data_IF_844437876618
#
_entry.id   IF_844437876618
#
_cell.length_a   1.000
_cell.length_b   1.000
_cell.length_c   1.000
_cell.angle_alpha   90.00
_cell.angle_beta   90.00
_cell.angle_gamma   90.00
#
_symmetry.space_group_name_H-M   'P 1'
#
loop_
_entity.id
_entity.type
_entity.pdbx_description
1 polymer ?
#
# COMPACT_ATOMS: atom_id res chain seq x y z
N UNK A 1 20.14 -16.97 8.36
CA UNK A 1 20.55 -16.83 10.10
C UNK A 1 20.47 -18.79 9.88
N UNK A 2 21.72 -19.21 10.20
CA UNK A 2 21.58 -20.83 10.37
C UNK A 2 21.06 -22.05 11.11
N UNK A 3 20.36 -20.82 11.98
CA UNK A 3 19.82 -20.88 13.34
C UNK A 3 18.04 -20.85 13.72
N UNK A 4 17.50 -19.79 12.25
CA UNK A 4 16.38 -19.36 12.65
C UNK A 4 15.26 -20.37 12.39
N UNK A 5 14.62 -20.20 13.41
CA UNK A 5 13.24 -21.17 13.84
C UNK A 5 12.11 -20.10 13.73
N UNK A 6 10.93 -20.36 12.66
CA UNK A 6 9.76 -19.60 12.60
C UNK A 6 8.69 -19.83 13.86
N UNK A 7 8.76 -21.01 14.35
CA UNK A 7 7.62 -21.24 15.41
C UNK A 7 8.62 -20.46 16.78
N UNK A 8 8.98 -20.73 16.75
CA UNK A 8 9.82 -20.42 18.33
C UNK A 8 10.22 -18.92 18.33
N UNK A 9 10.09 -18.48 16.83
CA UNK A 9 9.95 -16.70 16.62
C UNK A 9 8.70 -16.03 16.63
N UNK A 10 7.95 -17.05 16.08
CA UNK A 10 6.01 -16.47 16.61
C UNK A 10 5.61 -16.79 17.68
N UNK A 11 6.16 -17.86 18.77
CA UNK A 11 5.79 -17.91 20.06
C UNK A 11 6.36 -16.92 20.70
N UNK A 12 7.62 -16.19 20.45
CA UNK A 12 8.49 -15.16 21.10
C UNK A 12 7.75 -13.81 20.85
N UNK A 13 7.14 -13.63 19.76
CA UNK A 13 6.04 -12.83 19.45
C UNK A 13 5.21 -12.40 19.94
N UNK A 14 4.45 -13.44 20.17
CA UNK A 14 3.08 -13.82 21.02
C UNK A 14 3.50 -13.31 22.36
N UNK A 15 4.37 -14.04 23.14
CA UNK A 15 4.76 -13.70 24.21
C UNK A 15 4.82 -11.93 24.75
N UNK A 16 5.81 -12.22 23.66
CA UNK A 16 6.17 -10.03 23.74
C UNK A 16 4.95 -9.25 23.64
N UNK A 17 3.79 -9.80 23.05
CA UNK A 17 2.10 -8.81 22.88
C UNK A 17 1.62 -9.29 24.23
N UNK A 18 1.82 -10.45 25.08
CA UNK A 18 1.24 -10.16 25.92
C UNK A 18 1.75 -9.69 27.08
N UNK A 19 2.82 -9.56 27.15
CA UNK A 19 3.79 -8.45 27.97
C UNK A 19 3.37 -7.48 27.99
N UNK A 20 3.25 -6.85 26.89
CA UNK A 20 3.06 -5.74 26.48
C UNK A 20 1.86 -5.23 26.67
N UNK A 21 0.66 -5.89 26.73
CA UNK A 21 -0.57 -6.14 27.19
C UNK A 21 -0.56 -5.83 28.65
N UNK A 22 0.05 -6.70 29.16
CA UNK A 22 0.25 -6.85 30.36
C UNK A 22 0.55 -5.29 31.13
N UNK A 23 1.79 -4.76 30.15
CA UNK A 23 2.37 -3.55 30.78
C UNK A 23 1.73 -2.58 30.52
N UNK A 24 0.90 -2.18 29.44
CA UNK A 24 -0.07 -1.07 28.90
C UNK A 24 -1.17 -0.74 30.36
N UNK A 25 -1.70 -1.99 31.05
CA UNK A 25 -2.00 -2.03 32.22
C UNK A 25 -1.68 -1.60 33.49
N UNK A 26 -0.55 -1.57 33.75
CA UNK A 26 0.95 -1.90 34.78
C UNK A 26 0.17 -0.37 35.49
N UNK A 27 0.48 0.23 37.07
CA UNK A 27 -0.06 0.98 37.82
C UNK A 27 1.19 2.16 36.74
N UNK A 28 2.95 1.69 36.22
CA UNK A 28 3.34 2.54 36.32
C UNK A 28 3.36 3.20 35.38
N UNK A 29 2.58 2.73 33.95
CA UNK A 29 2.12 3.31 32.59
C UNK A 29 1.23 3.98 32.33
N UNK A 30 0.11 3.58 33.50
CA UNK A 30 -1.56 4.32 34.27
C UNK A 30 -1.16 5.48 34.65
N UNK A 31 -0.15 5.48 35.68
CA UNK A 31 0.20 7.09 36.00
C UNK A 31 0.69 8.18 34.89
N UNK A 32 2.15 7.82 34.21
CA UNK A 32 2.28 7.83 33.42
C UNK A 32 1.32 8.60 32.29
N UNK A 33 0.56 7.81 32.07
CA UNK A 33 -0.21 8.34 30.86
C UNK A 33 -1.54 9.16 31.45
N UNK A 34 -2.02 9.30 33.06
CA UNK A 34 -2.65 10.51 33.81
C UNK A 34 -1.70 11.39 34.02
N UNK A 35 -0.75 11.58 33.45
CA UNK A 35 0.20 12.73 33.81
C UNK A 35 0.34 13.49 32.34
N UNK A 36 0.53 12.47 31.57
CA UNK A 36 0.37 13.39 30.44
C UNK A 36 -1.24 13.60 29.48
N UNK A 37 -2.26 13.26 30.23
CA UNK A 37 -3.75 14.09 30.28
C UNK A 37 -3.40 15.28 30.42
N UNK A 38 -3.24 15.09 32.13
CA UNK A 38 -3.58 16.16 33.12
C UNK A 38 -2.13 17.76 32.13
N UNK A 39 -1.17 17.25 31.79
CA UNK A 39 -0.34 18.01 31.00
C UNK A 39 -0.94 19.48 29.69
N UNK A 40 -1.44 18.64 29.18
CA UNK A 40 -2.46 19.14 27.84
C UNK A 40 -2.87 20.64 28.23
N UNK A 41 -2.86 21.43 28.21
CA UNK A 41 -3.25 23.06 28.93
C UNK A 41 -4.53 23.18 28.20
N UNK A 42 -4.87 23.28 27.08
CA UNK A 42 -6.27 22.93 26.42
C UNK A 42 -7.65 22.28 27.10
N UNK A 43 -7.01 20.75 26.99
CA UNK A 43 -7.86 20.15 27.70
C UNK A 43 -8.05 19.24 28.79
N UNK A 44 -7.18 20.04 30.02
CA UNK A 44 -7.27 19.70 31.14
C UNK A 44 -8.20 20.46 31.88
N UNK A 45 -8.70 21.71 31.42
CA UNK A 45 -9.56 22.57 32.13
C UNK A 45 -11.44 22.40 33.20
N UNK A 46 -11.74 20.46 31.92
CA UNK A 46 -12.75 20.31 32.16
C UNK A 46 -12.56 18.26 32.27
N UNK A 47 -11.33 18.42 32.15
CA UNK A 47 -10.78 16.14 32.48
C UNK A 47 -10.97 16.16 33.99
N UNK A 48 -12.36 15.20 33.97
CA UNK A 48 -12.60 15.17 35.41
C UNK A 48 -13.45 13.53 35.54
N UNK A 49 -13.22 12.95 35.94
CA UNK A 49 -14.25 11.67 36.30
C UNK A 49 -14.20 10.59 35.16
N UNK A 50 -15.42 10.53 34.03
CA UNK A 50 -15.51 9.72 33.15
C UNK A 50 -14.86 10.31 31.98
N UNK A 51 -14.75 11.59 31.82
CA UNK A 51 -14.03 12.36 30.79
C UNK A 51 -12.52 11.43 30.98
N UNK A 52 -11.72 11.66 32.06
CA UNK A 52 -10.18 11.46 32.26
C UNK A 52 -10.01 9.78 31.94
N UNK A 53 -11.04 8.89 32.56
CA UNK A 53 -10.91 7.30 32.05
C UNK A 53 -11.02 7.28 31.18
N UNK A 54 -11.49 7.85 29.82
CA UNK A 54 -12.34 7.29 28.45
C UNK A 54 -10.83 8.09 28.05
N UNK A 55 -10.59 9.41 28.11
CA UNK A 55 -8.88 10.28 27.79
C UNK A 55 -7.53 9.39 28.46
N UNK A 56 -7.53 8.48 29.02
CA UNK A 56 -6.68 7.71 29.35
C UNK A 56 -7.10 6.38 28.86
N UNK A 57 -7.96 5.85 28.30
CA UNK A 57 -7.93 4.45 27.69
C UNK A 57 -7.82 4.91 26.25
N UNK A 58 -8.38 5.86 25.64
CA UNK A 58 -7.52 6.41 24.05
C UNK A 58 -5.80 6.31 24.64
N UNK A 59 -5.58 7.20 25.21
CA UNK A 59 -4.24 7.33 25.49
C UNK A 59 -2.85 5.57 25.72
N UNK A 60 -3.62 5.00 26.57
CA UNK A 60 -3.35 3.69 26.93
C UNK A 60 -3.40 2.45 24.95
N UNK A 61 -4.60 2.79 24.32
CA UNK A 61 -4.69 2.33 23.03
C UNK A 61 -3.57 2.91 22.18
N UNK A 62 -3.49 4.30 22.12
CA UNK A 62 -2.05 4.60 21.32
C UNK A 62 -0.91 4.20 21.41
N UNK A 63 -0.82 4.02 23.31
CA UNK A 63 0.87 3.94 23.35
C UNK A 63 0.83 2.38 23.28
N UNK A 64 0.26 1.34 23.63
CA UNK A 64 0.27 0.21 23.24
C UNK A 64 0.46 0.21 21.60
N UNK A 65 -0.05 0.20 20.87
CA UNK A 65 -0.08 0.58 19.15
C UNK A 65 1.52 0.84 18.89
N UNK A 66 2.10 2.08 19.54
CA UNK A 66 3.30 2.63 19.06
C UNK A 66 4.45 1.63 19.72
N UNK A 67 4.42 1.35 20.80
CA UNK A 67 5.02 0.48 21.67
C UNK A 67 5.19 -0.92 20.78
N UNK A 68 4.30 -1.36 20.33
CA UNK A 68 4.24 -2.97 19.29
C UNK A 68 4.52 -2.14 18.18
N UNK A 69 4.60 -1.38 17.52
CA UNK A 69 4.89 -0.87 16.09
C UNK A 69 6.37 -1.00 16.27
N UNK A 70 7.01 -0.03 17.49
CA UNK A 70 8.43 0.17 17.63
C UNK A 70 9.05 -0.86 17.69
N UNK A 71 8.36 -2.15 18.51
CA UNK A 71 9.36 -3.23 18.98
C UNK A 71 9.19 -4.04 17.75
N UNK A 72 8.19 -4.30 16.87
CA UNK A 72 8.06 -4.66 15.86
C UNK A 72 8.94 -4.84 14.71
N UNK A 73 9.17 -3.23 14.16
CA UNK A 73 10.05 -2.13 13.63
C UNK A 73 11.35 -3.02 13.66
N UNK A 74 11.84 -2.68 14.86
CA UNK A 74 12.93 -3.07 15.68
C UNK A 74 13.26 -4.67 15.29
N UNK A 75 12.54 -5.47 15.44
CA UNK A 75 12.71 -6.94 15.06
C UNK A 75 12.71 -7.30 13.92
N UNK A 76 12.14 -6.51 12.90
CA UNK A 76 12.28 -6.55 11.29
C UNK A 76 13.58 -6.21 10.97
N UNK A 77 13.79 -5.38 11.17
CA UNK A 77 15.02 -5.01 11.30
C UNK A 77 16.52 -5.77 11.67
N UNK A 78 16.43 -5.95 12.83
CA UNK A 78 16.95 -7.09 12.76
C UNK A 78 17.82 -8.44 12.48
N UNK A 79 15.92 -8.77 12.01
CA UNK A 79 16.21 -9.88 11.25
C UNK A 79 16.36 -9.61 9.76
N UNK A 80 16.54 -8.46 9.21
CA UNK A 80 17.27 -8.08 7.98
C UNK A 80 16.18 -7.59 7.45
N UNK A 81 14.60 -7.36 7.51
CA UNK A 81 13.35 -6.59 6.74
C UNK A 81 13.13 -5.22 6.60
N UNK A 82 12.64 -5.55 5.38
CA UNK A 82 12.53 -3.86 5.40
C UNK A 82 11.05 -3.20 6.49
N UNK A 83 10.81 -4.18 6.40
CA UNK A 83 9.30 -3.65 7.61
C UNK A 83 8.79 -4.88 8.16
N UNK A 84 7.18 -4.35 8.88
CA UNK A 84 7.11 -5.66 9.72
C UNK A 84 6.06 -5.90 9.00
N UNK A 85 5.53 -5.49 7.89
CA UNK A 85 4.46 -6.44 6.23
C UNK A 85 5.71 -7.47 5.83
N UNK A 86 6.54 -7.31 5.37
CA UNK A 86 7.66 -8.14 4.66
C UNK A 86 8.08 -9.18 5.31
N UNK A 87 8.66 -8.76 6.86
CA UNK A 87 8.98 -9.92 8.03
C UNK A 87 7.39 -10.80 8.40
N UNK A 88 6.89 -10.34 8.38
CA UNK A 88 5.32 -10.96 8.98
C UNK A 88 4.98 -12.07 7.57
N UNK A 89 5.18 -11.58 6.33
CA UNK A 89 4.69 -12.68 5.35
C UNK A 89 5.84 -13.73 5.34
N UNK A 90 7.37 -13.72 5.36
CA UNK A 90 8.31 -14.21 5.22
C UNK A 90 7.85 -15.34 6.48
N UNK A 91 7.42 -15.07 7.80
CA UNK A 91 7.53 -15.81 8.93
C UNK A 91 5.84 -16.45 8.28
N UNK A 92 5.32 -16.59 7.92
CA UNK A 92 3.83 -17.20 7.91
C UNK A 92 4.63 -17.77 6.41
N UNK A 93 5.19 -18.20 5.09
CA UNK A 93 5.60 -18.68 4.23
C UNK A 93 6.80 -19.74 5.26
N UNK A 94 7.27 -19.49 5.88
CA UNK A 94 8.45 -20.62 7.07
C UNK A 94 7.23 -21.44 7.42
N UNK A 95 6.75 -20.84 8.39
CA UNK A 95 5.32 -21.71 9.17
C UNK A 95 4.69 -22.65 7.61
N UNK A 96 4.31 -21.95 6.69
CA UNK A 96 3.76 -22.96 5.61
C UNK A 96 4.83 -24.44 5.05
N UNK A 97 6.17 -23.92 4.82
CA UNK A 97 6.86 -24.81 4.44
C UNK A 97 7.04 -25.78 5.53
N UNK A 98 7.43 -25.40 7.24
CA UNK A 98 7.61 -26.00 7.90
C UNK A 98 6.78 -27.34 8.18
N UNK A 99 5.48 -26.76 8.20
CA UNK A 99 3.81 -27.25 8.88
C UNK A 99 3.10 -28.05 7.40
N UNK A 100 3.27 -28.09 6.54
CA UNK A 100 2.56 -28.16 5.32
C UNK A 100 3.22 -28.95 4.40
N UNK A 101 3.92 -29.80 5.00
CA UNK A 101 4.27 -31.09 4.28
C UNK A 101 3.02 -32.31 4.08
N UNK A 102 3.30 -32.89 3.29
CA UNK A 102 2.03 -33.77 2.24
C UNK A 102 0.66 -32.97 1.87
N UNK A 103 0.56 -31.40 2.05
CA UNK A 103 -0.78 -31.15 1.82
C UNK A 103 -0.45 -30.64 0.11
N UNK A 104 -1.32 -30.13 -0.64
CA UNK A 104 -1.21 -29.66 -1.84
C UNK A 104 -1.35 -27.76 -1.72
N UNK A 105 0.21 -27.67 -1.26
CA UNK A 105 0.35 -25.86 -1.34
C UNK A 105 1.17 -25.65 -2.15
N UNK A 106 0.65 -24.14 -2.59
CA UNK A 106 1.55 -23.24 -3.67
C UNK A 106 1.41 -21.78 -2.71
N UNK A 107 2.56 -21.54 -3.04
CA UNK A 107 2.86 -20.08 -2.44
C UNK A 107 2.65 -18.90 -3.27
N UNK A 108 1.93 -18.12 -3.49
CA UNK A 108 1.92 -17.07 -4.39
C UNK A 108 2.08 -15.77 -4.22
N UNK A 109 3.46 -15.48 -4.73
CA UNK A 109 4.20 -13.76 -4.56
C UNK A 109 4.09 -13.09 -5.38
N UNK A 110 2.92 -11.72 -5.80
CA UNK A 110 2.93 -11.33 -6.46
C UNK A 110 3.63 -10.20 -6.11
N UNK A 111 4.16 -8.88 -7.22
CA UNK A 111 4.60 -8.11 -7.19
C UNK A 111 3.82 -6.79 -6.91
N UNK A 112 4.28 -5.45 -7.19
CA UNK A 112 3.25 -4.42 -6.74
C UNK A 112 2.17 -4.87 -7.83
N UNK A 113 0.87 -5.28 -6.59
CA UNK A 113 -0.50 -5.12 -8.04
C UNK A 113 -0.95 -4.08 -7.94
N UNK A 114 -1.05 -3.63 -9.59
CA UNK A 114 -1.66 -2.22 -9.87
C UNK A 114 -3.26 -2.18 -10.58
N UNK A 115 -3.42 -1.38 -11.18
CA UNK A 115 -4.40 -1.36 -12.15
C UNK A 115 -5.17 -2.23 -13.27
N UNK A 116 -6.41 -2.70 -13.83
CA UNK A 116 -6.36 -3.88 -14.32
C UNK A 116 -6.27 -3.63 -16.06
N UNK A 117 -5.65 -4.13 -16.50
CA UNK A 117 -5.75 -4.26 -18.20
C UNK A 117 -6.79 -4.82 -19.19
N UNK A 118 -7.41 -5.72 -18.50
CA UNK A 118 -8.81 -6.60 -19.45
C UNK A 118 -9.95 -6.80 -18.28
N UNK A 119 -9.60 -7.50 -16.73
CA UNK A 119 -10.73 -7.67 -16.21
C UNK A 119 -10.53 -7.07 -14.59
N UNK A 120 -11.69 -6.53 -14.07
CA UNK A 120 -12.95 -7.03 -14.42
C UNK A 120 -13.84 -5.94 -15.80
N UNK A 121 -12.63 -4.73 -15.40
CA UNK A 121 -12.85 -3.51 -16.73
C UNK A 121 -11.51 -2.97 -17.09
N UNK A 122 -11.11 -2.02 -17.77
CA UNK A 122 -10.08 -1.64 -18.05
C UNK A 122 -9.75 -0.74 -16.95
N UNK A 123 -8.46 -0.57 -16.46
CA UNK A 123 -8.52 0.77 -15.58
C UNK A 123 -9.41 0.72 -14.60
N UNK A 124 -10.26 -0.98 -13.25
CA UNK A 124 -9.74 -0.73 -12.56
C UNK A 124 -8.99 -1.29 -11.55
N UNK A 125 -9.84 -0.12 -10.20
CA UNK A 125 -8.43 -0.55 -9.27
C UNK A 125 -9.23 0.17 -7.74
N UNK A 126 -8.45 -0.36 -6.71
CA UNK A 126 -9.23 -0.27 -5.38
C UNK A 126 -8.31 0.14 -4.22
N UNK A 127 -8.79 0.95 -3.44
CA UNK A 127 -7.94 1.69 -2.61
C UNK A 127 -6.90 2.57 -2.67
N UNK A 128 -5.83 2.45 -1.45
CA UNK A 128 -4.71 3.74 -1.94
C UNK A 128 -3.61 2.68 -1.75
N UNK A 129 -2.79 1.96 -2.81
CA UNK A 129 -2.12 0.74 -2.89
C UNK A 129 -0.86 1.61 -3.15
N UNK A 130 0.22 0.89 -2.90
CA UNK A 130 1.70 1.16 -3.13
C UNK A 130 2.06 2.37 -3.79
N UNK A 131 2.25 1.80 -5.13
CA UNK A 131 2.39 3.25 -6.32
C UNK A 131 1.85 4.36 -5.83
N UNK A 132 0.48 3.93 -5.66
CA UNK A 132 -0.78 5.65 -6.03
C UNK A 132 -0.14 6.25 -5.44
N UNK A 133 0.42 6.36 -4.06
CA UNK A 133 0.65 7.27 -3.02
C UNK A 133 2.63 8.28 -3.30
N UNK A 134 3.04 7.19 -4.01
CA UNK A 134 4.53 7.61 -4.74
C UNK A 134 3.90 8.72 -6.05
N UNK A 135 2.98 7.58 -7.23
CA UNK A 135 2.87 8.75 -8.10
C UNK A 135 1.80 10.14 -7.71
N UNK A 136 1.22 9.81 -6.63
CA UNK A 136 0.06 11.18 -6.35
C UNK A 136 1.36 12.37 -6.03
N UNK A 137 2.23 11.68 -5.62
CA UNK A 137 3.52 12.73 -4.79
C UNK A 137 4.45 13.01 -6.32
N UNK A 138 4.57 12.44 -6.73
CA UNK A 138 5.55 13.05 -8.58
C UNK A 138 4.40 13.62 -9.14
N UNK A 139 2.99 14.25 -9.34
CA UNK A 139 1.97 14.81 -9.55
C UNK A 139 2.31 16.21 -8.84
N UNK A 140 2.84 16.37 -7.75
CA UNK A 140 2.74 17.65 -7.06
C UNK A 140 4.08 18.34 -6.88
N UNK A 141 4.03 19.33 -6.86
CA UNK A 141 5.38 19.96 -6.81
C UNK A 141 6.46 19.54 -6.12
N UNK A 142 6.61 18.24 -5.72
CA UNK A 142 7.86 17.05 -5.29
C UNK A 142 8.49 17.12 -6.38
N UNK A 143 9.65 17.62 -6.55
CA UNK A 143 11.19 17.81 -7.74
C UNK A 143 12.25 16.67 -7.55
N UNK A 144 12.40 16.08 -6.35
CA UNK A 144 13.79 15.32 -6.48
C UNK A 144 13.34 13.90 -5.53
N UNK A 145 13.12 13.08 -6.47
CA UNK A 145 12.86 11.30 -5.66
C UNK A 145 14.21 10.74 -5.50
N UNK A 146 14.71 10.41 -4.46
CA UNK A 146 16.22 9.78 -4.08
C UNK A 146 15.66 8.15 -4.29
N UNK A 147 16.38 7.90 -5.29
CA UNK A 147 15.70 6.97 -5.86
C UNK A 147 17.65 6.10 -6.86
N UNK A 148 17.30 4.55 -7.17
CA UNK A 148 18.26 4.02 -8.13
C UNK A 148 17.43 3.87 -9.44
N UNK A 149 18.16 4.88 -10.20
CA UNK A 149 17.58 5.42 -11.78
C UNK A 149 17.32 3.31 -12.67
N UNK A 150 18.19 2.35 -12.20
CA UNK A 150 18.21 1.31 -12.52
C UNK A 150 17.60 0.44 -11.94
N UNK A 151 16.96 0.39 -11.10
CA UNK A 151 16.27 -0.63 -9.91
C UNK A 151 14.94 -0.82 -10.80
N UNK A 152 14.70 -1.98 -10.62
CA UNK A 152 13.34 -2.35 -11.75
C UNK A 152 12.32 -2.10 -10.69
N UNK A 153 11.02 -1.61 -11.20
CA UNK A 153 9.53 -1.27 -10.25
C UNK A 153 8.83 -2.64 -11.28
N UNK A 154 9.01 -3.47 -10.15
CA UNK A 154 8.17 -4.86 -10.61
C UNK A 154 6.76 -4.14 -10.15
N UNK A 155 5.90 -3.97 -11.58
CA UNK A 155 4.58 -3.61 -10.94
C UNK A 155 3.66 -4.69 -11.63
N UNK A 156 2.67 -5.54 -11.49
CA UNK A 156 1.81 -6.43 -12.32
C UNK A 156 0.24 -5.78 -12.03
N UNK A 157 -0.11 -6.00 -12.76
CA UNK A 157 -1.83 -5.55 -13.38
C UNK A 157 -2.72 -7.20 -12.37
N UNK A 158 -3.56 -6.36 -12.03
CA UNK A 158 -4.33 -7.13 -10.90
C UNK A 158 -4.60 -8.34 -11.76
N UNK A 159 -5.34 -8.04 -13.33
CA UNK A 159 -6.32 -9.38 -13.36
C UNK A 159 -4.66 -10.47 -14.02
N UNK A 160 -3.42 -9.55 -14.11
CA UNK A 160 -2.31 -10.93 -15.09
C UNK A 160 -2.58 -11.76 -13.58
N UNK A 161 -2.31 -11.05 -12.40
CA UNK A 161 -2.27 -11.91 -11.12
C UNK A 161 -3.61 -13.04 -11.03
N UNK A 162 -4.54 -12.41 -11.15
CA UNK A 162 -6.01 -13.66 -11.10
C UNK A 162 -5.80 -14.80 -12.30
N UNK A 163 -5.42 -14.19 -13.23
CA UNK A 163 -4.87 -15.36 -14.32
C UNK A 163 -4.04 -16.15 -13.48
N UNK A 164 -2.78 -15.71 -13.29
CA UNK A 164 -1.89 -16.67 -12.83
C UNK A 164 -2.49 -17.60 -11.22
N UNK A 165 -2.93 -16.64 -10.88
CA UNK A 165 -3.64 -17.21 -9.24
C UNK A 165 -4.53 -18.25 -9.92
N UNK A 166 -5.46 -18.49 -11.40
CA UNK A 166 -6.68 -19.62 -11.64
C UNK A 166 -5.50 -20.89 -12.25
N UNK A 167 -4.48 -20.55 -12.97
CA UNK A 167 -3.43 -21.67 -13.87
C UNK A 167 -2.62 -22.92 -12.27
N UNK A 168 -2.36 -21.38 -10.99
CA UNK A 168 -2.09 -22.37 -9.84
C UNK A 168 -2.93 -22.97 -9.53
N UNK A 169 -4.31 -23.14 -8.74
CA UNK A 169 -5.09 -23.36 -8.65
C UNK A 169 -5.13 -24.61 -9.37
N UNK A 170 -5.54 -24.83 -10.94
CA UNK A 170 -5.43 -26.04 -11.18
C UNK A 170 -4.35 -26.90 -11.11
N UNK A 171 -3.29 -26.23 -11.41
CA UNK A 171 -2.40 -27.45 -11.31
C UNK A 171 -2.23 -27.92 -9.25
N UNK A 172 -2.70 -26.83 -8.61
CA UNK A 172 -2.44 -27.58 -7.28
C UNK A 172 -3.94 -28.57 -7.42
N UNK A 173 -5.06 -28.68 -7.80
CA UNK A 173 -5.62 -29.77 -8.04
C UNK A 173 -5.47 -30.88 -9.25
N UNK A 174 -4.31 -30.54 -9.72
CA UNK A 174 -3.93 -31.57 -10.47
C UNK A 174 -2.56 -32.18 -10.04
N UNK A 175 -2.35 -32.07 -8.75
CA UNK A 175 -1.02 -32.29 -7.54
C UNK A 175 0.02 -32.05 -8.39
N UNK A 176 0.17 -31.01 -9.40
CA UNK A 176 1.55 -31.17 -10.04
C UNK A 176 2.25 -29.14 -10.10
N UNK A 177 1.61 -28.75 -9.00
CA UNK A 177 2.22 -27.62 -8.81
C UNK A 177 3.36 -27.20 -8.23
N UNK A 178 3.92 -26.31 -8.34
CA UNK A 178 5.42 -26.16 -7.42
C UNK A 178 5.09 -25.24 -6.34
N UNK A 179 5.79 -25.05 -4.87
CA UNK A 179 6.18 -24.99 -4.16
C UNK A 179 5.76 -23.44 -3.95
N UNK A 180 6.11 -22.52 -4.83
CA UNK A 180 6.42 -21.25 -4.76
C UNK A 180 6.27 -20.68 -6.45
N UNK A 181 5.21 -19.48 -6.42
CA UNK A 181 4.88 -18.78 -7.96
C UNK A 181 5.43 -17.48 -7.71
N UNK A 182 6.36 -16.71 -8.33
CA UNK A 182 6.29 -15.32 -8.41
C UNK A 182 5.27 -15.05 -9.67
N UNK A 183 4.83 -14.03 -9.43
CA UNK A 183 3.75 -13.09 -10.44
C UNK A 183 4.30 -11.89 -10.56
N UNK A 184 4.92 -11.64 -11.48
CA UNK A 184 6.04 -10.27 -11.49
C UNK A 184 6.01 -10.23 -13.14
N UNK A 185 6.82 -8.90 -13.39
CA UNK A 185 7.20 -8.61 -14.87
C UNK A 185 8.85 -8.63 -14.65
N UNK A 186 9.23 -8.19 -13.91
CA UNK A 186 10.52 -7.71 -13.56
C UNK A 186 11.93 -8.27 -14.39
N UNK A 187 11.84 -9.42 -15.11
CA UNK A 187 13.09 -10.15 -15.79
C UNK A 187 12.24 -10.10 -17.23
N UNK A 188 10.85 -10.16 -17.28
CA UNK A 188 10.29 -10.91 -18.49
C UNK A 188 9.91 -9.28 -19.28
N UNK A 189 9.58 -8.32 -18.61
CA UNK A 189 8.87 -7.07 -19.31
C UNK A 189 9.29 -5.75 -18.42
N UNK A 190 10.46 -5.34 -18.23
CA UNK A 190 11.08 -4.48 -16.98
C UNK A 190 10.87 -3.20 -17.30
N UNK A 191 10.29 -2.71 -15.91
CA UNK A 191 9.73 -0.94 -16.15
C UNK A 191 10.84 -0.28 -15.09
N UNK A 192 11.73 0.15 -15.28
CA UNK A 192 12.86 0.56 -14.29
C UNK A 192 12.68 1.74 -13.73
N UNK A 193 13.07 2.62 -12.43
CA UNK A 193 12.33 3.93 -11.88
C UNK A 193 12.75 4.90 -12.75
N UNK A 194 13.87 4.87 -13.89
CA UNK A 194 13.72 6.19 -14.37
C UNK A 194 12.36 5.72 -15.43
N UNK A 195 12.26 4.95 -15.74
CA UNK A 195 11.18 4.58 -16.91
C UNK A 195 9.63 5.04 -16.38
N UNK A 196 9.77 4.36 -15.19
CA UNK A 196 8.40 4.87 -14.27
C UNK A 196 7.99 6.11 -13.93
N UNK A 197 9.43 6.84 -13.49
CA UNK A 197 9.27 8.54 -12.94
C UNK A 197 8.81 9.39 -14.31
N UNK A 198 9.88 8.80 -15.34
CA UNK A 198 9.21 9.63 -16.70
C UNK A 198 8.08 9.26 -17.04
N UNK A 199 7.50 8.26 -17.34
CA UNK A 199 5.87 7.79 -18.06
C UNK A 199 4.71 8.57 -17.17
N UNK A 200 5.11 8.54 -15.57
CA UNK A 200 4.26 9.39 -14.58
C UNK A 200 4.07 10.29 -14.60
N UNK A 201 5.23 11.22 -14.68
CA UNK A 201 5.46 12.95 -15.68
C UNK A 201 4.80 13.18 -16.67
N UNK A 202 4.80 12.36 -17.56
CA UNK A 202 4.19 12.41 -18.87
C UNK A 202 2.89 12.09 -18.82
N UNK A 203 2.19 10.99 -18.16
CA UNK A 203 1.02 11.17 -17.94
C UNK A 203 0.38 12.45 -16.88
N UNK A 204 1.12 12.70 -15.65
CA UNK A 204 0.56 14.22 -15.11
C UNK A 204 0.27 15.38 -16.39
N UNK A 205 1.31 15.31 -17.03
CA UNK A 205 1.51 16.57 -18.07
C UNK A 205 0.22 16.33 -19.27
N UNK A 206 0.25 15.20 -19.35
CA UNK A 206 -1.17 15.10 -20.33
C UNK A 206 -2.21 15.60 -19.66
N UNK A 207 -2.74 15.16 -18.58
CA UNK A 207 -3.69 15.44 -17.61
C UNK A 207 -3.48 16.76 -17.54
N UNK A 208 -2.87 17.21 -17.16
CA UNK A 208 -2.71 18.71 -16.61
C UNK A 208 -2.87 19.73 -17.69
N UNK A 209 -2.26 19.77 -18.76
CA UNK A 209 -2.59 20.33 -20.31
C UNK A 209 -4.00 20.65 -20.84
N UNK A 210 -4.90 19.50 -20.44
CA UNK A 210 -6.18 19.46 -20.67
C UNK A 210 -7.48 20.20 -19.41
N UNK A 211 -6.69 20.52 -18.65
CA UNK A 211 -7.23 21.75 -17.60
C UNK A 211 -6.61 23.23 -17.65
N UNK A 212 -7.71 24.28 -17.36
CA UNK A 212 -7.09 25.49 -17.53
C UNK A 212 -7.10 26.57 -15.91
N UNK A 213 -5.93 26.52 -15.81
CA UNK A 213 -5.68 27.80 -14.97
C UNK A 213 -3.94 27.63 -14.70
N UNK A 214 -3.71 28.80 -13.47
CA UNK A 214 -2.50 28.87 -13.41
C UNK A 214 -1.59 27.89 -12.51
N UNK A 215 -2.44 27.56 -11.73
CA UNK A 215 -1.67 26.05 -10.76
C UNK A 215 -1.93 25.15 -11.88
N UNK A 216 -1.89 24.50 -12.57
CA UNK A 216 -1.76 23.38 -13.67
C UNK A 216 -0.85 23.82 -14.60
N UNK A 217 -1.46 24.86 -15.17
CA UNK A 217 0.42 25.84 -15.96
C UNK A 217 1.92 25.14 -15.28
N UNK A 218 1.50 26.14 -14.17
CA UNK A 218 3.02 25.00 -13.04
C UNK A 218 3.38 24.45 -13.10
N UNK A 219 1.98 23.38 -12.32
CA UNK A 219 2.69 21.71 -12.51
C UNK A 219 3.01 21.10 -13.57
N UNK A 220 2.64 21.88 -14.51
CA UNK A 220 4.00 21.20 -16.12
C UNK A 220 4.92 21.35 -15.79
N UNK A 221 5.69 22.50 -14.87
CA UNK A 221 7.02 22.76 -15.07
C UNK A 221 7.94 21.90 -14.04
N UNK A 222 7.39 21.00 -13.18
CA UNK A 222 7.61 20.56 -12.16
C UNK A 222 7.13 19.09 -11.87
N UNK A 223 8.31 18.50 -13.24
CA UNK A 223 8.27 16.85 -12.85
C UNK A 223 9.68 17.11 -12.06
N UNK A 224 9.32 15.80 -11.89
CA UNK A 224 9.92 15.30 -10.62
C UNK A 224 11.29 14.14 -11.32
N UNK A 225 12.66 14.27 -10.95
CA UNK A 225 13.33 13.78 -11.40
C UNK A 225 14.00 12.88 -10.59
N UNK A 226 14.83 12.08 -10.44
CA UNK A 226 15.30 10.85 -9.78
C UNK A 226 16.66 11.25 -9.23
N UNK A 227 17.27 11.03 -8.67
CA UNK A 227 18.19 11.62 -7.47
C UNK A 227 18.86 10.65 -6.94
N UNK A 228 20.73 11.48 -7.09
CA UNK A 228 20.77 9.91 -5.47
C UNK A 228 20.65 10.72 -4.26
N UNK A 229 20.73 9.73 -3.08
CA UNK A 229 20.27 9.67 -1.77
C UNK A 229 21.09 11.12 -1.59
N UNK A 230 22.47 11.42 -1.79
CA UNK A 230 22.98 12.27 -0.99
C UNK A 230 23.01 13.76 -1.74
N UNK A 231 22.12 13.70 -2.83
CA UNK A 231 22.06 14.96 -3.73
C UNK A 231 20.68 15.28 -2.98
N UNK A 232 19.81 14.13 -2.75
CA UNK A 232 18.56 14.45 -1.97
C UNK A 232 18.84 15.11 -0.23
N UNK A 233 19.37 14.40 0.40
CA UNK A 233 19.85 15.01 2.05
C UNK A 233 20.83 16.63 1.31
N UNK A 234 21.45 16.78 0.43
CA UNK A 234 22.02 17.86 0.33
C UNK A 234 20.69 18.98 -0.09
N UNK A 235 20.13 18.95 -0.84
CA UNK A 235 19.16 19.83 -1.68
C UNK A 235 17.95 19.75 -1.01
N UNK A 236 17.30 18.63 -0.59
CA UNK A 236 15.76 18.33 -0.03
C UNK A 236 15.57 18.95 1.60
N UNK A 237 15.84 18.05 2.17
CA UNK A 237 15.56 18.11 3.64
C UNK A 237 16.08 19.57 4.17
N UNK A 238 17.68 20.28 4.57
CA UNK A 238 17.63 21.08 5.31
C UNK A 238 17.08 22.87 4.46
N UNK A 239 17.50 22.31 2.56
CA UNK A 239 17.89 23.73 1.92
C UNK A 239 16.01 23.76 1.91
N UNK A 240 14.89 23.08 1.74
CA UNK A 240 13.74 23.25 1.33
C UNK A 240 12.93 23.85 2.82
N UNK A 241 13.45 23.23 3.86
CA UNK A 241 13.47 24.21 5.15
C UNK A 241 14.00 25.45 5.33
N UNK A 242 15.14 25.94 5.11
CA UNK A 242 15.63 26.42 5.09
C UNK A 242 15.44 27.69 3.44
N UNK A 243 14.70 27.45 2.86
CA UNK A 243 14.07 27.99 1.83
C UNK A 243 12.70 28.55 2.35
N UNK A 244 11.80 27.51 2.92
CA UNK A 244 10.83 28.38 3.67
C UNK A 244 10.89 29.64 4.49
N UNK A 245 12.02 29.24 5.04
CA UNK A 245 12.43 30.47 6.27
C UNK A 245 12.91 31.66 5.89
N UNK A 246 13.11 31.48 4.52
CA UNK A 246 14.17 32.80 4.09
C UNK A 246 12.56 33.24 3.25
N UNK A 247 11.96 32.79 2.46
CA UNK A 247 10.99 33.23 2.12
C UNK A 247 9.82 34.27 2.52
N UNK A 248 9.98 33.89 4.52
CA UNK A 248 8.82 34.10 5.42
C UNK A 248 9.72 35.46 5.33
N UNK A 249 11.17 35.78 6.23
CA UNK A 249 11.91 36.78 6.17
C UNK A 249 11.56 37.81 5.12
N UNK A 250 11.45 37.73 3.92
CA UNK A 250 11.74 38.77 3.03
C UNK A 250 10.15 38.96 2.46
N UNK A 251 9.07 38.28 3.18
CA UNK A 251 7.46 38.12 2.74
C UNK A 251 6.78 38.33 4.27
N UNK A 252 7.41 38.55 5.52
CA UNK A 252 6.97 38.69 7.04
C UNK A 252 6.59 40.44 6.62
N UNK A 253 6.09 41.58 5.42
CA UNK A 253 5.86 42.76 5.45
C UNK A 253 4.43 42.65 5.03
N UNK A 254 4.40 41.66 4.41
CA UNK A 254 2.87 40.97 3.21
C UNK A 254 2.24 40.10 4.29
N UNK A 255 0.95 40.61 4.41
CA UNK A 255 0.05 40.00 5.95
C UNK A 255 -0.38 38.65 5.52
N UNK A 256 0.04 37.79 4.43
CA UNK A 256 -0.12 36.63 3.95
C UNK A 256 0.49 35.38 4.74
N UNK A 257 0.34 34.88 5.86
CA UNK A 257 0.59 34.41 6.34
C UNK A 257 0.08 32.94 6.46
N UNK A 258 0.64 32.16 5.56
CA UNK A 258 0.03 30.20 5.29
C UNK A 258 0.46 29.91 6.60
N UNK A 259 -0.38 29.08 7.24
CA UNK A 259 -0.17 28.68 8.45
C UNK A 259 1.24 27.61 8.38
N UNK A 260 2.28 27.60 8.79
CA UNK A 260 3.60 27.31 8.45
C UNK A 260 3.81 26.04 9.18
N UNK A 261 2.69 25.78 10.11
CA UNK A 261 2.51 24.25 10.59
C UNK A 261 1.72 23.36 9.43
N UNK A 262 1.23 23.69 8.98
CA UNK A 262 0.70 22.89 7.47
C UNK A 262 1.77 22.44 6.69
N UNK A 263 2.59 23.90 5.97
CA UNK A 263 3.64 23.21 5.08
C UNK A 263 4.89 22.39 5.89
N UNK A 264 4.85 22.75 7.26
CA UNK A 264 6.13 21.64 7.57
C UNK A 264 5.47 20.19 8.14
N UNK A 265 4.78 19.75 8.27
CA UNK A 265 3.23 18.51 8.67
C UNK A 265 3.60 17.55 6.87
N UNK A 266 3.40 19.21 6.13
CA UNK A 266 3.56 18.37 4.45
C UNK A 266 4.84 18.03 4.23
N UNK A 267 5.88 18.78 4.72
CA UNK A 267 7.44 17.74 4.33
C UNK A 267 7.74 16.40 5.36
N UNK A 268 7.02 16.61 6.44
CA UNK A 268 6.98 15.72 7.51
C UNK A 268 6.51 14.62 6.11
N UNK A 269 5.13 14.13 6.13
CA UNK A 269 4.90 13.28 5.47
C UNK A 269 5.73 12.81 4.07
N UNK A 270 5.87 13.57 3.36
CA UNK A 270 7.06 13.94 2.36
C UNK A 270 7.81 13.07 3.00
N UNK A 271 8.69 13.26 4.00
CA UNK A 271 10.25 12.33 4.32
C UNK A 271 9.75 10.87 5.03
N UNK A 272 8.82 10.98 5.87
CA UNK A 272 7.91 9.73 5.63
C UNK A 272 7.61 8.72 4.83
N UNK A 273 6.76 9.40 3.70
CA UNK A 273 6.53 8.54 2.36
C UNK A 273 7.82 8.05 1.81
N UNK A 274 8.76 8.70 1.75
CA UNK A 274 10.20 8.32 0.82
C UNK A 274 11.00 7.57 1.90
N UNK A 275 11.23 7.65 3.03
CA UNK A 275 11.68 6.41 3.72
C UNK A 275 10.65 5.10 4.08
N UNK A 276 9.41 4.94 4.00
CA UNK A 276 8.53 4.12 3.48
C UNK A 276 9.25 3.48 2.62
N UNK A 277 9.58 3.98 1.24
CA UNK A 277 9.62 3.47 -0.27
C UNK A 277 11.49 2.74 -0.51
N UNK A 278 12.14 3.46 0.46
CA UNK A 278 13.41 3.40 0.23
C UNK A 278 14.14 2.04 -0.10
N UNK A 279 13.66 1.57 0.94
CA UNK A 279 14.05 -0.19 0.87
C UNK A 279 13.93 -0.88 -0.68
N UNK A 280 12.51 -0.30 -1.37
CA UNK A 280 12.15 -0.73 -2.55
C UNK A 280 12.89 -0.15 -3.88
N UNK A 281 12.93 1.35 -3.96
CA UNK A 281 13.24 2.44 -4.87
C UNK A 281 14.47 2.63 -4.97
N UNK A 282 15.43 2.24 -3.90
CA UNK A 282 16.59 2.68 -3.51
C UNK A 282 17.75 1.54 -3.02
N UNK A 283 17.57 1.27 -2.35
CA UNK A 283 18.70 -0.34 -1.36
C UNK A 283 18.24 -1.53 -1.81
N UNK A 284 17.33 -2.08 -2.08
CA UNK A 284 17.17 -3.38 -2.59
C UNK A 284 17.28 -3.64 -4.01
N UNK A 285 17.93 -4.48 -4.42
CA UNK A 285 18.18 -5.01 -6.21
C UNK A 285 17.46 -6.39 -6.11
N UNK A 286 16.06 -6.57 -6.48
CA UNK A 286 16.01 -7.59 -6.19
C UNK A 286 15.03 -8.12 -7.97
N UNK A 287 15.35 -8.79 -8.36
CA UNK A 287 14.42 -8.90 -9.90
C UNK A 287 14.07 -10.78 -9.83
N UNK A 288 12.29 -10.24 -10.22
CA UNK A 288 11.84 -11.46 -9.70
C UNK A 288 11.00 -11.92 -11.26
N UNK A 289 11.92 -13.67 -11.22
CA UNK A 289 11.58 -14.46 -12.17
C UNK A 289 10.29 -15.18 -12.15
N UNK A 290 9.67 -15.22 -13.02
CA UNK A 290 8.17 -15.79 -13.21
C UNK A 290 8.08 -17.16 -13.80
N UNK A 291 8.80 -17.98 -14.24
CA UNK A 291 8.77 -19.22 -14.49
C UNK A 291 7.99 -20.26 -14.77
N UNK A 292 7.81 -20.54 -12.65
CA UNK A 292 7.04 -21.25 -13.02
C UNK A 292 5.53 -21.26 -13.38
N UNK A 293 4.75 -19.95 -13.36
CA UNK A 293 3.36 -19.44 -13.79
C UNK A 293 3.63 -19.26 -15.17
N UNK A 294 4.84 -19.16 -16.11
CA UNK A 294 4.73 -18.93 -17.40
C UNK A 294 4.73 -20.22 -17.79
N UNK A 295 5.35 -21.62 -17.44
CA UNK A 295 5.62 -22.72 -17.41
C UNK A 295 3.72 -23.18 -17.68
N UNK A 296 2.46 -22.91 -16.75
CA UNK A 296 1.53 -23.28 -16.32
C UNK A 296 0.78 -22.59 -17.75
N UNK A 297 1.30 -21.01 -18.33
CA UNK A 297 0.25 -20.69 -19.34
C UNK A 297 0.79 -21.23 -20.59
N UNK A 298 1.92 -21.15 -20.87
CA UNK A 298 2.51 -22.32 -21.96
C UNK A 298 2.24 -23.67 -22.20
N UNK A 299 1.15 -24.15 -21.26
CA UNK A 299 0.81 -25.48 -20.99
C UNK A 299 -0.65 -25.53 -21.80
N UNK A 300 -1.52 -23.83 -21.54
CA UNK A 300 -2.54 -24.38 -21.94
C UNK A 300 -2.84 -24.84 -23.98
N UNK A 301 -4.36 -24.71 -23.84
CA UNK A 301 -4.69 -25.59 -25.13
C UNK A 301 -4.85 -23.94 -26.05
N UNK A 302 -5.04 -23.63 -27.66
CA UNK A 302 -4.58 -22.54 -27.70
C UNK A 302 -5.98 -21.70 -27.60
N UNK A 303 -7.24 -22.48 -27.05
CA UNK A 303 -8.68 -22.34 -26.68
C UNK A 303 -8.28 -21.20 -25.70
N UNK A 304 -7.43 -21.55 -24.84
CA UNK A 304 -8.04 -21.47 -23.23
C UNK A 304 -6.70 -20.08 -23.10
N UNK A 305 -6.23 -19.78 -23.98
CA UNK A 305 -4.74 -18.96 -23.88
C UNK A 305 -5.30 -17.57 -23.96
N UNK A 306 -6.23 -17.31 -24.66
CA UNK A 306 -7.00 -15.74 -24.07
C UNK A 306 -7.38 -15.33 -23.14
N UNK A 307 -8.17 -16.73 -22.28
CA UNK A 307 -9.09 -16.42 -21.01
C UNK A 307 -8.20 -16.43 -20.05
N UNK A 308 -7.27 -17.57 -19.95
CA UNK A 308 -6.47 -17.79 -18.63
C UNK A 308 -5.31 -17.78 -19.07
N UNK A 309 -4.54 -17.33 -20.44
CA UNK A 309 -3.04 -17.20 -20.15
C UNK A 309 -2.38 -16.13 -18.99
N UNK A 310 -1.27 -16.57 -19.18
CA UNK A 310 -0.47 -15.34 -17.79
C UNK A 310 0.53 -14.50 -19.02
N UNK A 311 0.39 -13.61 -19.71
CA UNK A 311 1.26 -13.16 -20.83
C UNK A 311 1.57 -11.32 -19.86
N UNK A 312 2.61 -11.23 -19.13
CA UNK A 312 2.86 -9.79 -18.98
C UNK A 312 3.81 -9.45 -19.62
N UNK A 313 4.33 -10.55 -21.06
CA UNK A 313 4.95 -9.29 -22.45
C UNK A 313 4.35 -8.44 -22.86
N UNK A 314 3.28 -8.78 -23.31
CA UNK A 314 2.56 -7.89 -23.81
C UNK A 314 2.16 -6.55 -23.39
N UNK A 315 2.43 -5.84 -21.85
CA UNK A 315 1.77 -5.11 -21.26
C UNK A 315 3.27 -3.70 -22.18
N UNK A 316 2.48 -3.15 -23.16
CA UNK A 316 3.42 -2.19 -23.52
C UNK A 316 3.11 -0.89 -21.69
N UNK A 317 3.98 -0.50 -22.23
CA UNK A 317 4.74 0.05 -20.70
C UNK A 317 3.85 1.98 -20.89
N UNK A 318 3.97 2.31 -22.03
CA UNK A 318 3.73 3.82 -22.19
C UNK A 318 2.03 3.81 -22.10
N UNK A 319 1.05 3.31 -23.33
CA UNK A 319 0.31 2.71 -23.00
C UNK A 319 -0.70 2.79 -21.29
N UNK A 320 -0.07 1.75 -20.94
CA UNK A 320 -0.46 1.23 -19.66
C UNK A 320 -0.33 2.41 -18.88
N UNK A 321 0.67 3.13 -18.80
CA UNK A 321 1.00 4.31 -17.35
C UNK A 321 0.07 5.15 -18.14
N UNK A 322 0.12 6.02 -19.33
CA UNK A 322 -0.54 7.16 -19.59
C UNK A 322 -1.98 7.22 -19.45
N UNK A 323 -2.00 5.90 -20.65
CA UNK A 323 -3.70 5.81 -20.70
C UNK A 323 -4.78 5.32 -19.79
N UNK A 324 -3.81 4.31 -19.40
CA UNK A 324 -4.36 3.13 -18.14
C UNK A 324 -4.55 3.59 -16.83
N UNK A 325 -3.46 3.16 -16.34
CA UNK A 325 -2.64 3.29 -14.44
C UNK A 325 -3.06 5.39 -13.97
N UNK A 326 -2.40 5.73 -14.49
CA UNK A 326 -2.56 7.32 -14.09
C UNK A 326 -4.08 7.80 -13.88
N UNK A 327 -4.94 7.30 -14.79
CA UNK A 327 -5.93 8.04 -15.24
C UNK A 327 -6.67 6.98 -14.17
N UNK A 328 -6.47 5.75 -13.80
CA UNK A 328 -7.34 4.96 -13.01
C UNK A 328 -7.10 5.15 -11.41
N UNK A 329 -5.59 6.19 -10.87
CA UNK A 329 -5.65 6.11 -9.92
C UNK A 329 -6.31 7.66 -9.60
N UNK A 330 -6.30 8.20 -10.40
CA UNK A 330 -7.63 10.05 -10.48
C UNK A 330 -8.39 9.39 -10.05
N UNK A 331 -8.90 8.46 -10.71
CA UNK A 331 -10.54 8.15 -10.67
C UNK A 331 -10.62 7.39 -9.12
N UNK A 332 -9.96 6.68 -8.93
CA UNK A 332 -10.17 5.23 -7.63
C UNK A 332 -9.40 5.45 -6.45
N UNK A 333 -8.37 6.67 -6.82
CA UNK A 333 -7.06 6.64 -5.41
C UNK A 333 -7.22 7.73 -4.91
N UNK A 334 -6.33 9.07 -6.04
CA UNK A 334 -6.37 10.36 -5.60
C UNK A 334 -7.60 10.87 -4.59
N UNK A 335 -8.43 10.90 -4.59
CA UNK A 335 -9.96 11.43 -4.23
C UNK A 335 -9.36 10.53 -2.81
N UNK A 336 -9.43 9.34 -2.40
CA UNK A 336 -9.23 8.57 -1.14
C UNK A 336 -8.06 9.39 -0.40
N UNK A 337 -6.90 9.60 -1.25
CA UNK A 337 -5.16 10.36 -0.90
C UNK A 337 -6.00 11.41 0.13
N UNK A 338 -6.69 12.61 -0.99
CA UNK A 338 -7.21 13.89 -0.47
C UNK A 338 -8.26 13.61 0.36
N UNK A 339 -8.83 12.53 0.68
CA UNK A 339 -10.04 12.92 1.92
C UNK A 339 -11.35 12.92 1.68
N UNK A 340 -11.03 12.82 -0.35
CA UNK A 340 -12.85 12.67 -0.92
C UNK A 340 -13.50 11.81 -1.35
N UNK A 341 -14.67 11.41 -0.49
CA UNK A 341 -15.07 10.51 -1.38
C UNK A 341 -14.97 9.99 -2.67
N UNK A 342 -14.58 8.89 -2.75
CA UNK A 342 -15.15 8.15 -4.46
C UNK A 342 -16.90 8.39 -5.25
N UNK A 343 -17.19 9.18 -5.96
CA UNK A 343 -18.12 8.62 -6.42
C UNK A 343 -18.96 7.56 -6.26
N UNK A 344 -20.23 7.77 -5.23
CA UNK A 344 -21.32 6.62 -4.65
C UNK A 344 -21.98 5.75 -6.37
N UNK A 345 -21.24 4.50 -6.24
CA UNK A 345 -22.25 3.91 -7.31
C UNK A 345 -23.89 3.59 -6.47
N UNK A 346 -24.59 3.62 -7.45
CA UNK A 346 -25.49 3.42 -7.17
C UNK A 346 -25.94 1.94 -6.67
N UNK A 347 -26.51 1.66 -5.35
CA UNK A 347 -26.68 0.56 -4.97
C UNK A 347 -26.99 -0.85 -6.04
N UNK A 348 -26.55 -1.88 -6.48
CA UNK A 348 -27.04 -2.84 -6.95
C UNK A 348 -28.03 -3.48 -6.85
N UNK A 349 -29.31 -2.76 -6.80
CA UNK A 349 -30.31 -3.53 -6.71
C UNK A 349 -30.72 -4.98 -7.10
N UNK A 350 -30.39 -5.66 -6.77
CA UNK A 350 -30.12 -7.24 -6.86
C UNK A 350 -31.57 -8.21 -6.79
N UNK A 351 -32.56 -7.93 -8.11
CA UNK A 351 -33.90 -8.61 -7.99
C UNK A 351 -33.33 -9.57 -8.57
N UNK A 352 -33.85 -10.63 -7.39
CA UNK A 352 -34.01 -12.07 -7.62
C UNK A 352 -35.58 -12.49 -8.48
N UNK A 353 -35.47 -12.59 -9.96
CA UNK A 353 -36.40 -12.72 -10.97
C UNK A 353 -37.44 -14.13 -9.90
N UNK A 354 -38.66 -13.20 -9.75
CA UNK A 354 -39.38 -14.41 -8.88
C UNK A 354 -39.17 -15.43 -9.55
N UNK A 355 -39.00 -16.92 -8.58
CA UNK A 355 -39.45 -18.14 -9.39
C UNK A 355 -40.81 -18.29 -9.56
N UNK A 356 -41.22 -19.22 -10.59
CA UNK A 356 -42.42 -19.85 -11.27
C UNK A 356 -43.65 -19.44 -9.92
N UNK A 357 -45.06 -19.39 -10.14
CA UNK A 357 -46.01 -19.33 -9.84
C UNK A 357 -45.90 -20.88 -8.92
N UNK A 358 -45.45 -20.69 -7.29
CA UNK A 358 -45.29 -21.68 -6.17
C UNK A 358 -46.98 -21.95 -5.81
N UNK A 359 -47.50 -22.96 -6.57
CA UNK A 359 -48.43 -24.11 -5.83
C UNK A 359 -47.85 -24.18 -4.23
N UNK A 360 -48.78 -24.30 -3.66
CA UNK A 360 -48.43 -24.19 -2.01
C UNK A 360 -47.04 -25.81 -1.61
N UNK A 361 -46.64 -25.13 -0.88
CA UNK A 361 -46.14 -25.62 0.33
C UNK A 361 -45.07 -25.18 0.88
N UNK A 362 -45.04 -23.85 1.69
CA UNK A 362 -44.42 -23.19 2.76
C UNK A 362 -43.50 -23.64 3.84
N UNK A 363 -42.24 -24.47 3.21
CA UNK A 363 -40.71 -24.74 4.32
C UNK A 363 -40.57 -23.87 5.25
N UNK A 364 -41.00 -23.29 6.15
CA UNK A 364 -40.31 -22.85 7.44
C UNK A 364 -39.00 -23.19 7.65
N UNK A 365 -37.61 -22.48 7.19
CA UNK A 365 -36.25 -22.93 7.44
C UNK A 365 -36.16 -21.39 8.65
N UNK A 366 -36.20 -22.30 9.66
CA UNK A 366 -35.92 -21.30 10.92
C UNK A 366 -34.43 -20.84 11.00
N UNK A 367 -34.25 -19.56 10.42
CA UNK A 367 -32.82 -18.25 11.05
C UNK A 367 -34.04 -16.73 11.36
N UNK A 368 -33.81 -16.56 12.32
CA UNK A 368 -34.23 -15.69 12.74
C UNK A 368 -33.58 -14.20 12.40
N UNK A 369 -34.06 -13.51 11.83
CA UNK A 369 -34.16 -11.92 11.21
C UNK A 369 -32.86 -11.39 11.61
N UNK A 370 -31.96 -11.62 11.21
CA UNK A 370 -30.53 -10.95 11.08
C UNK A 370 -30.04 -10.35 10.34
N UNK A 371 -30.45 -8.86 9.66
CA UNK A 371 -29.97 -8.04 8.56
C UNK A 371 -29.31 -7.23 9.03
N UNK A 372 -27.67 -7.88 8.59
CA UNK A 372 -26.48 -7.08 8.71
C UNK A 372 -26.18 -5.65 7.50
N UNK A 373 -26.60 -4.99 8.80
CA UNK A 373 -25.48 -3.41 8.25
C UNK A 373 -24.11 -3.87 7.80
N UNK A 374 -23.32 -3.32 6.81
CA UNK A 374 -21.77 -3.38 6.67
C UNK A 374 -22.19 -1.58 6.62
N UNK A 375 -21.70 -1.11 7.39
CA UNK A 375 -20.78 0.33 7.42
C UNK A 375 -19.77 0.43 7.03
#
# INVERSE_FOLDING_TARGET
MPNFDAEKECESLQAFVQHAERLAVSPEVTKELCQQALQKEHAAKDLSGVALDNQIRKNRIRWLRNYLTEAGTKRANELGWPNTYTFTKSLAESLICKNGDGLPIAVVRPSIVETSVKKPFLGWNEGINTSASLSYLLGTYFRQLPTNERKRLDIIPVDSVCCGMTLIAAAIVERRNRRVYQLATSVTNPCDMRRSIELTSLAHRKYYRAQEGLEYWLRLRFDAIPVSKERYDRMSAPAQKAIIQSIQRIMAPLQLRKPLARAERSLEKVEKLIGLFQPFILHNEHDFVADNVEKLSYALVAEEKNEFGYDTRSIDWWEYWIYVHIPALRKWTYPLIEGRPLEARPARNFQLTPAFPTNGETVRTGTNGATWRYS
#
